data_IF_487136840268
#
_entry.id   IF_487136840268
#
_cell.length_a   1.000
_cell.length_b   1.000
_cell.length_c   1.000
_cell.angle_alpha   90.00
_cell.angle_beta   90.00
_cell.angle_gamma   90.00
#
_symmetry.space_group_name_H-M   'P 1'
#
loop_
_entity.id
_entity.type
_entity.pdbx_description
1 polymer ?
#
# COMPACT_ATOMS: atom_id res chain seq x y z
N UNK A 1 9.51 -24.14 -40.54
CA UNK A 1 9.88 -22.29 -40.37
C UNK A 1 8.85 -22.53 -39.17
N UNK A 2 9.63 -22.48 -38.02
CA UNK A 2 8.85 -22.09 -36.41
C UNK A 2 8.47 -20.55 -36.31
N UNK A 3 8.48 -20.30 -36.35
CA UNK A 3 8.29 -18.72 -35.47
C UNK A 3 8.38 -19.00 -34.03
N UNK A 4 9.41 -19.00 -33.28
CA UNK A 4 9.57 -18.99 -31.76
C UNK A 4 9.07 -17.25 -31.67
N UNK A 5 7.99 -17.22 -30.55
CA UNK A 5 7.50 -16.07 -30.07
C UNK A 5 8.64 -15.96 -29.02
N UNK A 6 9.37 -14.88 -29.66
CA UNK A 6 10.45 -13.70 -28.57
C UNK A 6 9.72 -13.36 -27.43
N UNK A 7 10.17 -13.87 -26.06
CA UNK A 7 9.44 -13.81 -24.77
C UNK A 7 9.39 -12.35 -24.71
N UNK A 8 8.09 -11.53 -24.44
CA UNK A 8 7.23 -10.27 -25.06
C UNK A 8 8.74 -9.81 -23.46
N UNK A 9 8.71 -8.54 -24.37
CA UNK A 9 9.81 -7.36 -23.62
C UNK A 9 9.05 -7.01 -22.23
N UNK A 10 9.49 -7.95 -21.39
CA UNK A 10 8.85 -7.74 -19.66
C UNK A 10 10.38 -6.57 -19.22
N UNK A 11 9.72 -5.50 -19.80
CA UNK A 11 10.04 -4.02 -19.70
C UNK A 11 10.62 -4.18 -18.25
N UNK A 12 11.98 -4.53 -17.90
CA UNK A 12 11.98 -4.08 -16.27
C UNK A 12 12.70 -2.44 -16.38
N UNK A 13 11.38 -2.23 -15.64
CA UNK A 13 10.96 -1.08 -15.04
C UNK A 13 12.16 -1.29 -13.79
N UNK A 14 13.00 -0.33 -13.93
CA UNK A 14 14.44 -0.22 -12.97
C UNK A 14 13.61 0.15 -11.52
N UNK A 15 14.04 -0.77 -10.45
CA UNK A 15 13.79 -0.44 -9.52
C UNK A 15 13.91 0.97 -8.43
N UNK A 16 13.99 1.77 -8.98
CA UNK A 16 14.58 3.25 -8.60
C UNK A 16 13.50 4.44 -9.45
N UNK A 17 12.54 3.42 -10.49
CA UNK A 17 11.62 4.28 -10.92
C UNK A 17 9.85 3.98 -10.15
N UNK A 18 10.31 2.85 -9.29
CA UNK A 18 8.59 2.67 -8.69
C UNK A 18 8.87 3.08 -7.05
N UNK A 19 8.00 3.84 -7.33
CA UNK A 19 7.75 4.96 -5.82
C UNK A 19 6.28 4.16 -5.10
N UNK A 20 6.87 3.07 -4.34
CA UNK A 20 6.18 2.49 -3.44
C UNK A 20 5.33 3.06 -2.76
N UNK A 21 5.75 4.15 -2.18
CA UNK A 21 5.25 4.98 -1.09
C UNK A 21 5.13 5.04 0.10
N UNK A 22 5.88 5.54 1.17
CA UNK A 22 6.15 5.52 2.54
C UNK A 22 4.61 5.22 3.40
N UNK A 23 4.48 4.74 4.07
CA UNK A 23 3.18 4.43 5.05
C UNK A 23 3.13 5.31 5.80
N UNK A 24 2.39 6.55 6.14
CA UNK A 24 2.73 7.78 7.23
C UNK A 24 1.03 7.73 8.29
N UNK A 25 0.04 6.97 7.95
CA UNK A 25 -0.89 6.66 8.60
C UNK A 25 -1.13 5.55 8.86
N UNK A 26 -1.81 4.75 9.91
CA UNK A 26 -2.40 3.27 10.05
C UNK A 26 -3.35 3.92 10.74
N UNK A 27 -4.62 3.11 10.28
CA UNK A 27 -6.09 2.80 10.43
C UNK A 27 -6.27 1.61 11.41
N UNK A 28 -6.18 1.59 12.54
CA UNK A 28 -6.70 0.60 13.59
C UNK A 28 -7.88 0.63 14.22
N UNK A 29 -8.16 -0.78 14.07
CA UNK A 29 -9.19 -0.87 15.23
C UNK A 29 -9.11 -0.27 16.61
N UNK A 30 -10.16 0.16 17.14
CA UNK A 30 -9.65 0.77 18.31
C UNK A 30 -10.45 -0.44 19.92
N UNK A 31 -10.59 -1.44 19.53
CA UNK A 31 -11.16 -2.49 19.99
C UNK A 31 -9.83 -3.45 20.26
N UNK A 32 -9.21 -3.80 19.09
CA UNK A 32 -8.40 -4.77 18.80
C UNK A 32 -7.41 -3.76 17.86
N UNK A 33 -5.91 -2.77 18.87
CA UNK A 33 -5.34 -2.26 18.15
C UNK A 33 -3.97 -2.67 17.32
N UNK A 34 -4.42 -4.54 17.30
CA UNK A 34 -3.47 -5.46 16.93
C UNK A 34 -3.69 -5.36 15.01
N UNK A 35 -5.09 -5.07 14.97
CA UNK A 35 -5.87 -5.23 14.18
C UNK A 35 -5.20 -3.98 13.01
N UNK A 36 -4.63 -3.73 11.96
CA UNK A 36 -4.36 -2.76 10.96
C UNK A 36 -5.89 -2.95 9.79
N UNK A 37 -6.74 -2.18 9.81
CA UNK A 37 -7.63 -1.88 8.87
C UNK A 37 -7.09 -1.06 7.59
N UNK A 38 -6.44 -0.05 7.68
CA UNK A 38 -6.01 -0.05 6.71
C UNK A 38 -4.52 1.01 6.80
N UNK A 39 -4.14 1.59 5.69
CA UNK A 39 -2.72 2.35 5.44
C UNK A 39 -2.77 3.45 4.58
N UNK A 40 -2.39 4.72 5.08
CA UNK A 40 -1.81 5.74 4.24
C UNK A 40 -0.84 6.15 3.84
N UNK A 41 -0.47 5.42 2.46
CA UNK A 41 0.89 5.90 1.59
C UNK A 41 1.05 7.28 1.30
N UNK A 42 2.50 7.62 1.42
CA UNK A 42 2.59 9.00 0.99
C UNK A 42 3.87 8.28 -0.29
N UNK A 43 3.55 9.19 -1.73
CA UNK A 43 4.42 8.89 -2.58
C UNK A 43 5.19 9.98 -3.34
N UNK A 44 6.42 9.36 -2.54
CA UNK A 44 7.58 10.76 -2.10
C UNK A 44 8.27 11.46 -3.66
N UNK A 45 7.55 11.17 -4.90
CA UNK A 45 7.61 11.11 -5.98
C UNK A 45 6.82 12.92 -6.51
N UNK A 46 5.39 12.39 -5.91
CA UNK A 46 4.15 13.30 -6.60
C UNK A 46 3.63 13.89 -5.08
N UNK A 47 3.80 13.79 -4.11
CA UNK A 47 3.35 14.06 -2.59
C UNK A 47 1.69 13.68 -2.45
N UNK A 48 1.56 12.81 -3.27
CA UNK A 48 -0.12 12.15 -3.40
C UNK A 48 0.14 11.18 -2.17
N UNK A 49 -0.98 11.22 -1.30
CA UNK A 49 -1.50 10.38 -0.80
C UNK A 49 -2.56 9.39 -0.63
N UNK A 50 -2.58 8.72 -0.51
CA UNK A 50 -3.77 7.00 -0.84
C UNK A 50 -3.96 6.22 0.04
N UNK A 51 -4.82 5.94 0.42
CA UNK A 51 -5.41 4.83 1.63
C UNK A 51 -5.48 3.65 1.00
N UNK A 52 -5.41 2.43 0.92
CA UNK A 52 -5.16 1.16 0.99
C UNK A 52 -6.12 0.87 1.87
N UNK A 53 -6.98 -0.08 2.01
CA UNK A 53 -8.40 -0.77 3.40
C UNK A 53 -7.92 -2.02 3.02
N UNK A 54 -7.19 -2.76 4.53
CA UNK A 54 -7.75 -4.12 4.57
C UNK A 54 -8.75 -4.74 4.92
N UNK A 55 -9.73 -4.39 5.17
CA UNK A 55 -10.51 -4.70 5.72
C UNK A 55 -11.40 -5.91 4.42
N UNK A 56 -12.16 -6.52 4.79
CA UNK A 56 -12.41 -7.75 3.49
C UNK A 56 -13.34 -7.20 2.48
N UNK A 57 -13.86 -6.18 2.79
CA UNK A 57 -14.58 -5.46 1.47
C UNK A 57 -13.95 -4.31 1.22
N UNK A 58 -12.69 -4.05 1.50
CA UNK A 58 -11.87 -3.13 0.89
C UNK A 58 -12.16 -1.97 1.11
N UNK A 59 -13.09 -1.64 2.34
CA UNK A 59 -14.15 -0.08 2.28
C UNK A 59 -13.29 0.43 3.63
N UNK A 60 -13.39 1.69 3.53
CA UNK A 60 -13.46 2.60 5.32
C UNK A 60 -14.36 1.99 5.70
N UNK A 61 -13.90 1.51 7.42
CA UNK A 61 -14.71 1.11 8.28
C UNK A 61 -15.32 2.46 8.66
N UNK A 62 -16.23 1.82 9.78
CA UNK A 62 -16.95 2.85 10.34
C UNK A 62 -16.52 3.65 11.38
N UNK A 63 -15.25 2.63 12.14
CA UNK A 63 -15.12 2.99 13.42
C UNK A 63 -13.44 2.74 13.35
N UNK A 64 -12.58 3.82 13.37
CA UNK A 64 -11.51 3.23 13.73
C UNK A 64 -10.32 4.24 14.22
N UNK A 65 -9.55 3.89 14.63
CA UNK A 65 -8.19 5.40 14.91
C UNK A 65 -6.91 5.17 14.18
N UNK A 66 -6.76 6.34 13.70
CA UNK A 66 -5.34 6.60 13.03
C UNK A 66 -4.04 7.17 14.36
N UNK A 67 -3.16 6.37 13.94
CA UNK A 67 -1.98 6.48 14.47
C UNK A 67 -0.84 6.73 13.20
N UNK A 68 0.18 7.59 13.93
CA UNK A 68 1.77 7.81 12.82
C UNK A 68 2.29 7.07 12.73
N UNK A 69 2.20 5.94 14.13
CA UNK A 69 3.60 5.34 14.24
C UNK A 69 2.57 4.17 15.10
N UNK A 70 3.16 2.57 14.59
CA UNK A 70 2.61 1.20 15.01
C UNK A 70 4.69 1.42 15.81
N UNK A 71 4.32 0.96 17.25
CA UNK A 71 5.25 0.47 17.80
C UNK A 71 5.17 -0.71 17.65
N UNK A 72 6.77 -1.21 17.08
CA UNK A 72 6.94 -2.24 17.22
C UNK A 72 6.88 -3.23 18.98
N UNK A 73 6.00 -3.71 19.32
CA UNK A 73 5.84 -4.25 20.76
C UNK A 73 7.05 -5.36 20.81
#
# INVERSE_FOLDING_TARGET
MTIRPEPDDATLVPADQIDIGRPVEWMIDPSRRDVILGVTYEFSRTGVRRTVWYTPNKRRPKIFATVTSLEDG
#
